data_IF_369704592365
#
_entry.id   IF_369704592365
#
_cell.length_a   1.000
_cell.length_b   1.000
_cell.length_c   1.000
_cell.angle_alpha   90.00
_cell.angle_beta   90.00
_cell.angle_gamma   90.00
#
_symmetry.space_group_name_H-M   'P 1'
#
loop_
_entity.id
_entity.type
_entity.pdbx_description
1 polymer ?
#
# COMPACT_ATOMS: atom_id res chain seq x y z
N UNK A 1 50.79 63.48 -20.06
CA UNK A 1 51.25 62.65 -20.51
C UNK A 1 50.65 60.86 -20.43
N UNK A 2 50.56 60.11 -21.81
CA UNK A 2 49.91 59.09 -21.63
C UNK A 2 50.86 57.93 -20.66
N UNK A 3 50.29 56.79 -19.94
CA UNK A 3 50.79 55.84 -20.60
C UNK A 3 50.09 54.76 -20.06
N UNK A 4 49.36 53.74 -20.89
CA UNK A 4 48.65 52.72 -21.09
C UNK A 4 49.81 51.85 -21.01
N UNK A 5 49.54 50.40 -19.77
CA UNK A 5 50.00 49.18 -19.87
C UNK A 5 48.78 48.16 -19.58
N UNK A 6 48.47 47.81 -20.33
CA UNK A 6 47.55 46.44 -20.07
C UNK A 6 48.33 45.19 -19.61
N UNK A 7 47.91 43.95 -18.54
CA UNK A 7 47.42 42.40 -19.17
C UNK A 7 47.22 41.87 -17.71
N UNK A 8 45.98 41.28 -17.42
CA UNK A 8 45.19 40.50 -17.00
C UNK A 8 45.97 39.16 -16.15
N UNK A 9 44.96 38.38 -15.51
CA UNK A 9 44.19 38.38 -14.34
C UNK A 9 44.97 37.23 -13.12
N UNK A 10 44.51 37.60 -11.83
CA UNK A 10 44.87 36.63 -11.01
C UNK A 10 43.48 36.48 -10.14
N UNK A 11 42.59 35.52 -10.67
CA UNK A 11 41.36 35.12 -10.07
C UNK A 11 41.63 34.80 -8.60
N UNK A 12 41.08 36.16 -7.80
CA UNK A 12 40.69 35.91 -6.39
C UNK A 12 39.92 35.42 -5.81
N UNK A 13 39.03 34.01 -5.73
CA UNK A 13 37.84 34.04 -5.56
C UNK A 13 38.03 34.04 -3.91
N UNK A 14 36.97 35.54 -3.56
CA UNK A 14 36.86 35.68 -2.24
C UNK A 14 35.62 36.17 -2.22
N UNK A 15 34.89 35.90 -2.92
CA UNK A 15 33.10 35.94 -2.61
C UNK A 15 32.49 33.90 -2.41
N UNK A 16 33.04 33.16 -1.68
CA UNK A 16 32.48 32.37 -1.01
C UNK A 16 32.91 32.14 0.86
N UNK A 17 32.71 32.91 1.25
CA UNK A 17 32.47 32.75 2.98
C UNK A 17 31.02 33.80 3.30
N UNK A 18 30.10 32.76 2.70
CA UNK A 18 28.74 33.17 3.69
C UNK A 18 28.12 31.85 3.98
N UNK A 19 28.90 30.52 4.23
CA UNK A 19 28.28 29.49 4.69
C UNK A 19 27.95 30.00 6.26
N UNK A 20 27.01 30.67 6.34
CA UNK A 20 26.12 31.07 7.84
C UNK A 20 25.15 29.99 7.68
N UNK A 21 25.30 28.95 7.98
CA UNK A 21 24.75 28.34 9.38
C UNK A 21 23.23 28.84 9.28
N UNK A 22 21.94 28.60 8.66
CA UNK A 22 20.52 28.06 8.92
C UNK A 22 20.18 26.98 7.89
N UNK A 23 20.53 25.71 7.91
CA UNK A 23 19.79 24.50 7.90
C UNK A 23 18.39 24.66 8.88
N UNK A 24 17.52 25.65 8.19
CA UNK A 24 16.37 26.33 8.91
C UNK A 24 15.47 24.75 8.63
N UNK A 25 15.04 23.92 9.34
CA UNK A 25 14.62 23.03 9.00
C UNK A 25 13.10 22.93 8.07
N UNK A 26 13.66 22.53 6.51
CA UNK A 26 12.05 22.86 6.22
C UNK A 26 11.46 21.94 6.39
N UNK A 27 10.59 21.97 7.35
CA UNK A 27 9.63 20.67 7.98
C UNK A 27 8.79 20.57 6.70
N UNK A 28 8.60 19.15 6.45
CA UNK A 28 8.06 18.87 5.21
C UNK A 28 6.72 18.89 5.72
N UNK A 29 5.90 20.04 5.14
CA UNK A 29 4.54 20.69 5.51
C UNK A 29 3.61 19.34 4.93
N UNK A 30 3.95 19.09 3.40
CA UNK A 30 3.06 18.59 2.65
C UNK A 30 4.05 17.10 1.89
N UNK A 31 3.36 15.87 1.02
CA UNK A 31 3.64 15.60 0.18
C UNK A 31 4.55 16.57 -1.04
N UNK A 32 3.58 17.50 -1.46
CA UNK A 32 4.36 18.24 -2.39
C UNK A 32 5.22 19.32 -2.19
N UNK A 33 5.80 19.97 -0.86
CA UNK A 33 6.69 20.37 -0.14
C UNK A 33 8.43 19.33 -0.32
N UNK A 34 7.87 18.12 0.05
CA UNK A 34 8.83 16.91 -0.01
C UNK A 34 9.44 17.02 -1.21
N UNK A 35 8.43 16.95 -2.40
CA UNK A 35 8.88 16.95 -4.01
C UNK A 35 9.32 17.86 -4.16
N UNK A 36 9.06 18.98 -4.47
CA UNK A 36 10.37 20.05 -4.48
C UNK A 36 11.54 20.17 -3.54
N UNK A 37 11.09 20.12 -2.49
CA UNK A 37 12.97 20.17 -1.99
C UNK A 37 13.72 19.00 -2.14
N UNK A 38 13.32 18.04 -2.58
CA UNK A 38 14.16 16.20 -3.21
C UNK A 38 14.50 16.55 -4.70
N UNK A 39 13.41 17.53 -5.53
CA UNK A 39 13.81 17.85 -6.75
C UNK A 39 15.05 19.17 -6.85
N UNK A 40 14.86 19.92 -5.90
CA UNK A 40 16.28 20.86 -5.67
C UNK A 40 17.14 20.40 -4.54
N UNK A 41 17.11 19.39 -4.15
CA UNK A 41 18.17 19.00 -3.72
C UNK A 41 18.56 17.40 -3.71
N UNK A 42 18.39 17.34 -5.24
CA UNK A 42 18.51 15.41 -5.74
C UNK A 42 19.77 14.88 -5.14
N UNK A 43 21.00 15.36 -4.74
CA UNK A 43 21.63 14.34 -3.89
C UNK A 43 21.69 13.92 -2.41
N UNK A 44 20.34 14.74 -1.85
CA UNK A 44 19.74 14.46 -0.59
C UNK A 44 18.81 13.35 -0.35
N UNK A 45 17.87 12.86 -1.60
CA UNK A 45 17.53 12.11 -1.80
C UNK A 45 17.93 10.54 -1.87
N UNK A 46 17.89 9.96 -0.70
CA UNK A 46 18.42 8.55 -0.19
C UNK A 46 17.26 8.56 1.20
N UNK A 47 17.44 6.97 2.03
CA UNK A 47 16.06 6.49 2.40
C UNK A 47 16.32 7.09 3.72
N UNK A 48 17.77 6.73 4.65
CA UNK A 48 17.98 7.56 5.71
C UNK A 48 17.51 9.17 5.77
N UNK A 49 17.74 9.77 4.88
CA UNK A 49 17.54 11.03 4.84
C UNK A 49 15.94 11.76 4.66
N UNK A 50 15.62 10.77 3.92
CA UNK A 50 13.70 11.12 3.95
C UNK A 50 13.01 10.88 5.32
N UNK A 51 13.85 9.77 5.96
CA UNK A 51 13.61 9.17 7.49
C UNK A 51 13.20 10.46 8.04
N UNK A 52 14.69 10.75 8.46
CA UNK A 52 15.61 11.98 9.25
C UNK A 52 14.33 13.24 9.24
N UNK A 53 14.20 13.86 7.87
CA UNK A 53 13.48 14.59 7.65
C UNK A 53 12.06 14.74 8.11
N UNK A 54 11.49 13.36 7.76
CA UNK A 54 10.37 13.34 8.19
C UNK A 54 9.57 13.12 10.09
N UNK A 55 11.33 12.43 10.49
CA UNK A 55 11.08 12.36 11.92
C UNK A 55 11.16 14.01 12.76
N UNK A 56 11.68 14.60 11.65
CA UNK A 56 12.17 15.80 12.78
C UNK A 56 10.95 16.18 12.43
N UNK A 57 10.46 16.20 11.06
CA UNK A 57 8.98 17.22 10.28
C UNK A 57 7.76 16.45 11.53
N UNK A 58 7.76 14.96 12.20
CA UNK A 58 6.99 14.89 13.04
C UNK A 58 7.10 15.43 14.07
N UNK A 59 8.35 15.28 14.88
CA UNK A 59 8.50 16.18 16.24
C UNK A 59 7.85 17.34 16.27
N UNK A 60 8.30 18.36 15.15
CA UNK A 60 7.62 19.57 14.49
C UNK A 60 5.79 19.95 14.39
N UNK A 61 5.75 18.98 13.58
CA UNK A 61 4.18 19.21 13.38
C UNK A 61 3.72 17.53 12.97
N UNK A 62 3.13 16.77 13.32
CA UNK A 62 2.72 15.58 13.43
C UNK A 62 1.71 15.56 12.49
N UNK A 63 0.80 16.37 12.59
CA UNK A 63 -0.71 15.92 11.60
C UNK A 63 0.17 16.81 10.27
N UNK A 64 1.00 17.41 9.86
CA UNK A 64 1.34 17.92 8.81
C UNK A 64 2.06 16.64 8.02
N UNK A 65 2.83 15.90 8.91
CA UNK A 65 3.66 14.98 8.21
C UNK A 65 3.10 13.55 8.14
N UNK A 66 1.73 13.19 9.06
CA UNK A 66 1.69 12.02 8.70
C UNK A 66 0.70 12.29 7.80
N UNK A 67 -0.10 13.53 7.61
CA UNK A 67 -1.09 13.53 6.45
C UNK A 67 0.12 13.65 5.07
N UNK A 68 1.38 14.20 5.00
CA UNK A 68 1.99 14.00 3.69
C UNK A 68 2.52 12.27 3.59
N UNK A 69 2.88 11.67 4.39
CA UNK A 69 2.68 10.10 4.78
C UNK A 69 1.19 10.10 3.89
N UNK A 70 0.53 10.00 4.38
CA UNK A 70 -0.51 9.18 4.16
C UNK A 70 -1.31 9.82 2.30
N UNK A 71 -0.75 11.08 2.22
CA UNK A 71 -1.09 11.61 0.54
C UNK A 71 0.01 10.96 -0.37
N UNK A 72 1.50 10.62 -0.12
CA UNK A 72 2.36 10.09 -0.48
C UNK A 72 1.89 8.41 -1.18
N UNK A 73 1.29 7.54 0.47
CA UNK A 73 0.40 6.39 -0.06
C UNK A 73 -0.74 6.79 -1.31
N UNK A 74 -1.72 7.18 -0.74
CA UNK A 74 -2.36 7.49 -1.91
C UNK A 74 -2.41 8.03 -2.98
N UNK A 75 -0.91 8.73 -3.57
CA UNK A 75 -0.52 9.39 -4.97
C UNK A 75 -0.49 8.37 -5.55
N UNK A 76 0.82 7.28 -4.70
CA UNK A 76 1.30 6.01 -5.36
C UNK A 76 0.53 4.92 -5.71
N UNK A 77 -0.76 5.12 -4.92
CA UNK A 77 -1.85 4.08 -5.35
C UNK A 77 -2.33 4.22 -6.09
N UNK A 78 -2.91 5.64 -6.42
CA UNK A 78 -4.32 6.30 -7.07
C UNK A 78 -3.28 6.98 -8.29
N UNK A 79 -2.85 7.49 -8.21
CA UNK A 79 -1.78 8.64 -9.43
C UNK A 79 -0.82 7.84 -10.36
N UNK A 80 -0.24 7.46 -9.68
CA UNK A 80 0.97 6.47 -10.41
C UNK A 80 0.31 5.08 -10.52
N UNK A 81 -0.85 4.51 -10.12
CA UNK A 81 -1.30 3.31 -10.17
C UNK A 81 -1.23 2.11 -10.13
N UNK A 82 0.22 2.39 -9.25
CA UNK A 82 1.31 0.97 -8.76
C UNK A 82 0.55 -0.67 -8.52
N UNK A 83 -1.26 -0.56 -7.98
CA UNK A 83 -1.62 -1.88 -8.17
C UNK A 83 -2.28 -2.36 -10.18
N UNK A 84 -1.88 -1.33 -10.52
CA UNK A 84 -2.28 -1.76 -11.57
C UNK A 84 -1.34 -2.14 -12.94
N UNK A 85 -0.61 -1.65 -12.46
CA UNK A 85 0.71 -2.17 -13.53
C UNK A 85 1.23 -3.20 -13.52
N UNK A 86 1.32 -4.09 -14.83
CA UNK A 86 1.95 -5.23 -14.50
C UNK A 86 3.57 -5.37 -13.52
N UNK A 87 3.46 -5.72 -11.94
CA UNK A 87 4.67 -5.10 -11.40
C UNK A 87 5.55 -6.92 -11.63
N UNK A 88 6.25 -6.02 -12.31
CA UNK A 88 7.78 -7.73 -12.10
C UNK A 88 7.77 -8.47 -10.87
N UNK A 89 7.35 -9.52 -10.85
CA UNK A 89 7.95 -9.76 -9.05
C UNK A 89 9.10 -9.66 -9.28
N UNK A 90 10.54 -9.98 -10.47
CA UNK A 90 11.39 -10.05 -9.81
C UNK A 90 12.21 -9.11 -9.31
N UNK A 91 11.57 -7.78 -9.87
CA UNK A 91 11.62 -6.30 -8.87
C UNK A 91 11.32 -5.95 -7.72
N UNK A 92 10.76 -7.06 -7.17
CA UNK A 92 10.31 -7.38 -5.64
C UNK A 92 11.25 -7.78 -4.79
N UNK A 93 12.14 -8.81 -5.31
CA UNK A 93 12.53 -9.84 -4.65
C UNK A 93 14.23 -8.72 -4.27
N UNK A 94 14.57 -7.75 -4.72
CA UNK A 94 15.17 -6.87 -3.77
C UNK A 94 14.57 -6.21 -2.64
N UNK A 95 13.62 -6.19 -2.44
CA UNK A 95 12.53 -4.57 -1.81
C UNK A 95 12.93 -4.57 -0.41
N UNK A 96 13.77 -6.02 0.06
CA UNK A 96 14.69 -6.49 1.39
C UNK A 96 15.28 -7.10 1.68
N UNK A 97 16.66 -6.74 0.69
CA UNK A 97 17.81 -7.07 0.49
C UNK A 97 18.82 -5.94 0.22
N UNK A 98 20.12 -6.06 0.80
CA UNK A 98 20.83 -4.79 1.28
C UNK A 98 21.27 -3.80 -0.17
N UNK A 99 20.74 -2.72 0.23
CA UNK A 99 21.89 -1.40 -0.36
C UNK A 99 22.90 -1.90 -1.14
N UNK A 100 22.18 -0.80 -2.15
CA UNK A 100 23.58 -0.16 -3.51
C UNK A 100 22.34 0.64 -4.68
N UNK A 101 21.15 0.33 -5.33
CA UNK A 101 20.86 1.13 -6.08
C UNK A 101 19.60 2.23 -5.74
N UNK A 102 19.90 3.51 -6.47
CA UNK A 102 18.48 4.34 -6.04
C UNK A 102 17.54 3.76 -6.99
N UNK A 103 17.25 2.88 -7.68
CA UNK A 103 16.23 2.18 -9.01
C UNK A 103 15.63 1.39 -8.38
N UNK A 104 16.08 0.53 -7.26
CA UNK A 104 14.86 -0.05 -6.80
C UNK A 104 14.50 -0.33 -5.96
N UNK A 105 13.62 1.16 -6.13
CA UNK A 105 12.76 1.04 -5.19
C UNK A 105 11.00 1.10 -6.02
N UNK A 106 10.75 -0.03 -5.89
CA UNK A 106 8.92 -0.06 -6.18
C UNK A 106 8.89 -0.75 -4.77
N UNK A 107 7.81 0.29 -5.03
CA UNK A 107 7.19 0.19 -3.32
C UNK A 107 5.98 -1.29 -3.19
N UNK A 108 6.80 -2.22 -2.35
CA UNK A 108 6.08 -3.55 -1.90
C UNK A 108 4.88 -3.28 -0.74
N UNK A 109 3.85 -3.81 -1.76
CA UNK A 109 2.36 -4.24 -1.13
C UNK A 109 2.40 -5.25 -0.60
N UNK A 110 3.27 -6.30 -0.51
CA UNK A 110 3.38 -7.43 0.54
C UNK A 110 3.47 -7.52 1.92
N UNK A 111 3.18 -6.49 2.42
CA UNK A 111 2.90 -6.29 3.51
C UNK A 111 0.87 -7.20 3.98
N UNK A 112 1.13 -8.31 3.14
CA UNK A 112 0.06 -9.08 3.81
C UNK A 112 -1.09 -8.98 3.50
N UNK A 113 -1.53 -7.59 2.80
CA UNK A 113 -2.49 -6.80 3.03
C UNK A 113 -3.69 -6.29 1.84
N UNK A 114 -2.98 -5.57 1.21
CA UNK A 114 -3.39 -5.14 -0.18
C UNK A 114 -3.45 -6.02 -1.34
N UNK A 115 -2.61 -6.66 -1.69
CA UNK A 115 -2.67 -7.64 -2.76
C UNK A 115 -3.30 -9.43 -2.01
N UNK A 116 -4.36 -9.73 -2.63
CA UNK A 116 -5.35 -11.12 -2.57
C UNK A 116 -4.44 -12.27 -1.81
N UNK A 117 -3.43 -12.59 -2.84
CA UNK A 117 -2.84 -13.84 -2.87
C UNK A 117 -1.66 -14.01 -1.77
N UNK A 118 -1.27 -12.84 -1.45
CA UNK A 118 -0.39 -12.84 -0.07
C UNK A 118 -1.28 -12.68 1.11
N UNK A 119 -2.22 -11.94 1.40
CA UNK A 119 -3.10 -11.84 2.35
C UNK A 119 -3.80 -13.23 2.91
N UNK A 120 -4.37 -13.87 2.15
CA UNK A 120 -4.65 -15.34 2.25
C UNK A 120 -3.86 -16.41 2.01
N UNK A 121 -2.94 -16.44 3.03
CA UNK A 121 -2.11 -18.07 2.93
C UNK A 121 -2.45 -19.56 3.36
N UNK A 122 -1.98 -20.22 2.46
CA UNK A 122 -2.79 -21.64 3.58
C UNK A 122 -4.06 -22.45 2.57
N UNK A 123 -4.70 -23.14 3.27
CA UNK A 123 -6.09 -23.27 2.90
C UNK A 123 -6.94 -21.89 2.65
N UNK A 124 -6.56 -20.79 3.17
CA UNK A 124 -7.12 -19.35 2.65
C UNK A 124 -7.05 -19.24 1.17
N UNK A 125 -5.46 -19.60 0.73
CA UNK A 125 -5.05 -19.31 -0.57
C UNK A 125 -5.56 -19.99 -1.67
N UNK A 126 -6.00 -21.03 -1.30
CA UNK A 126 -7.84 -21.99 -2.20
C UNK A 126 -8.62 -20.99 -2.52
N UNK A 127 -8.98 -20.23 -1.55
CA UNK A 127 -10.27 -19.35 -1.56
C UNK A 127 -9.86 -18.19 -2.17
N UNK A 128 -8.79 -17.68 -2.12
CA UNK A 128 -8.52 -16.47 -3.44
C UNK A 128 -7.99 -16.97 -4.52
N UNK A 129 -7.80 -18.18 -4.93
CA UNK A 129 -7.83 -18.76 -6.34
C UNK A 129 -9.39 -18.98 -6.83
N UNK A 130 -10.16 -19.16 -5.92
CA UNK A 130 -11.97 -19.25 -6.51
C UNK A 130 -11.94 -17.88 -7.26
N UNK A 131 -11.18 -16.71 -6.93
CA UNK A 131 -11.58 -15.48 -7.61
C UNK A 131 -10.46 -15.21 -8.47
N UNK A 132 -10.17 -15.92 -9.43
CA UNK A 132 -8.89 -15.67 -10.41
C UNK A 132 -9.03 -13.99 -10.75
N UNK A 133 -8.46 -13.34 -10.34
CA UNK A 133 -7.65 -11.97 -10.49
C UNK A 133 -7.69 -11.84 -11.68
N UNK A 134 -8.22 -11.06 -13.03
CA UNK A 134 -7.52 -10.62 -14.45
C UNK A 134 -6.99 -9.38 -14.51
N UNK A 135 -7.68 -8.14 -13.33
CA UNK A 135 -7.73 -6.77 -13.26
C UNK A 135 -7.79 -6.21 -12.13
N UNK A 136 -6.77 -5.56 -11.31
CA UNK A 136 -7.30 -5.06 -10.25
C UNK A 136 -6.87 -3.46 -10.38
N UNK A 137 -7.78 -2.38 -9.69
CA UNK A 137 -7.73 -0.96 -10.01
C UNK A 137 -8.22 -0.44 -8.37
N UNK A 138 -7.61 0.96 -8.04
CA UNK A 138 -7.83 1.48 -7.00
C UNK A 138 -8.68 2.19 -7.20
N UNK A 139 -9.72 1.66 -7.11
CA UNK A 139 -11.23 2.77 -7.33
C UNK A 139 -11.35 3.99 -5.91
N UNK A 140 -10.56 3.99 -4.92
CA UNK A 140 -10.98 4.81 -4.23
C UNK A 140 -9.71 4.92 -2.94
N UNK A 141 -9.44 6.25 -2.37
CA UNK A 141 -8.19 6.26 -1.26
C UNK A 141 -9.03 7.19 -0.83
N UNK A 142 -9.25 7.17 0.88
CA UNK A 142 -9.23 8.64 1.79
C UNK A 142 -9.02 8.26 3.09
N UNK A 143 -8.34 9.22 3.65
CA UNK A 143 -8.10 8.92 4.87
C UNK A 143 -8.21 10.31 5.83
N UNK A 144 -8.31 10.38 6.92
CA UNK A 144 -8.49 11.30 8.23
C UNK A 144 -7.13 11.25 8.93
N UNK A 145 -6.80 12.12 9.62
CA UNK A 145 -5.96 11.75 10.69
C UNK A 145 -6.09 12.98 11.82
N UNK A 146 -6.57 12.73 12.78
CA UNK A 146 -6.49 13.74 14.08
C UNK A 146 -5.78 13.66 15.06
N UNK A 147 -5.41 12.25 15.23
CA UNK A 147 -4.00 11.82 16.53
C UNK A 147 -3.84 10.35 16.69
N UNK A 148 -2.73 9.67 16.95
CA UNK A 148 -2.30 8.20 16.93
C UNK A 148 -3.50 7.47 17.20
N UNK A 149 -4.37 7.90 18.30
CA UNK A 149 -5.39 7.41 18.68
C UNK A 149 -7.15 7.33 17.57
N UNK A 150 -6.69 8.42 16.54
CA UNK A 150 -8.31 8.67 15.99
C UNK A 150 -7.41 8.77 14.71
N UNK A 151 -7.66 8.01 13.68
CA UNK A 151 -7.76 8.18 12.47
C UNK A 151 -8.40 6.84 11.49
N UNK A 152 -8.43 7.40 10.47
CA UNK A 152 -8.90 6.29 9.65
C UNK A 152 -8.84 6.48 8.18
N UNK A 153 -8.48 5.17 7.47
CA UNK A 153 -7.79 5.49 6.10
C UNK A 153 -8.37 3.96 5.23
N UNK A 154 -8.95 4.54 4.68
CA UNK A 154 -9.98 3.96 3.17
C UNK A 154 -9.43 3.23 1.97
N UNK A 155 -8.78 2.10 2.03
CA UNK A 155 -8.65 1.92 0.69
C UNK A 155 -9.44 0.71 -0.05
N UNK A 156 -10.12 1.21 -1.29
CA UNK A 156 -10.90 0.27 -1.97
C UNK A 156 -10.50 0.32 -3.51
N UNK A 157 -10.16 -1.12 -3.79
CA UNK A 157 -9.68 -1.59 -4.23
C UNK A 157 -10.91 -3.09 -5.54
N UNK A 158 -11.18 -2.36 -6.91
CA UNK A 158 -12.19 -2.73 -7.95
C UNK A 158 -11.27 -4.07 -8.24
N UNK A 159 -11.87 -5.60 -8.54
CA UNK A 159 -11.07 -6.13 -9.47
C UNK A 159 -12.35 -6.69 -10.33
N UNK A 160 -11.73 -7.27 -11.21
CA UNK A 160 -12.51 -7.91 -12.34
C UNK A 160 -11.89 -8.92 -12.45
N UNK A 161 -12.36 -10.39 -13.05
CA UNK A 161 -12.12 -11.72 -12.53
C UNK A 161 -13.05 -12.48 -13.41
N UNK A 162 -12.51 -13.74 -13.61
CA UNK A 162 -13.12 -14.64 -13.95
C UNK A 162 -13.14 -15.95 -13.48
N UNK A 163 -14.49 -17.02 -13.48
CA UNK A 163 -14.10 -18.37 -12.68
C UNK A 163 -13.41 -19.21 -14.11
N UNK A 164 -12.35 -19.55 -13.61
CA UNK A 164 -11.58 -20.44 -14.45
C UNK A 164 -11.95 -21.85 -13.95
N UNK A 165 -11.55 -23.40 -14.44
CA UNK A 165 -11.33 -24.96 -14.55
C UNK A 165 -10.82 -24.82 -13.09
N UNK A 166 -9.82 -24.41 -12.39
CA UNK A 166 -9.45 -24.28 -11.58
C UNK A 166 -10.19 -23.77 -10.28
N UNK A 167 -10.36 -22.53 -10.39
CA UNK A 167 -12.34 -21.73 -9.09
C UNK A 167 -12.93 -22.50 -9.50
N UNK A 168 -13.80 -23.37 -10.41
CA UNK A 168 -15.03 -24.05 -10.22
C UNK A 168 -14.76 -24.97 -9.81
N UNK A 169 -13.99 -26.02 -9.70
CA UNK A 169 -13.33 -27.34 -9.13
C UNK A 169 -13.76 -27.19 -7.76
N UNK A 170 -12.87 -25.51 -7.31
CA UNK A 170 -12.33 -25.46 -5.86
C UNK A 170 -14.19 -24.68 -5.39
N UNK A 171 -15.09 -23.58 -6.00
CA UNK A 171 -15.96 -23.49 -5.56
C UNK A 171 -17.29 -24.99 -5.27
N UNK A 172 -17.23 -25.67 -6.73
CA UNK A 172 -18.00 -26.98 -6.42
C UNK A 172 -17.08 -27.92 -4.88
N UNK A 173 -16.06 -27.79 -4.64
CA UNK A 173 -15.85 -28.94 -3.35
C UNK A 173 -16.39 -27.73 -2.20
N UNK A 174 -16.17 -26.39 -2.15
CA UNK A 174 -17.10 -25.70 -1.08
C UNK A 174 -18.62 -25.77 -0.80
N UNK A 175 -19.59 -25.49 -1.35
CA UNK A 175 -20.87 -25.63 -1.95
C UNK A 175 -20.74 -27.48 -1.61
N UNK A 176 -20.74 -28.41 -1.62
CA UNK A 176 -20.49 -29.57 -1.81
C UNK A 176 -20.11 -30.63 0.02
N UNK A 177 -19.40 -29.61 0.22
CA UNK A 177 -18.26 -30.28 1.39
C UNK A 177 -19.86 -29.79 2.68
N UNK A 178 -20.73 -29.09 2.40
CA UNK A 178 -21.87 -28.38 3.35
C UNK A 178 -23.13 -29.12 3.31
N UNK A 179 -22.76 -30.25 2.66
CA UNK A 179 -23.64 -31.62 2.76
C UNK A 179 -24.18 -32.50 3.86
N UNK A 180 -22.79 -32.14 4.55
CA UNK A 180 -22.42 -33.68 5.41
C UNK A 180 -22.96 -33.61 6.57
N UNK A 181 -24.22 -32.89 6.72
CA UNK A 181 -25.03 -33.18 7.95
C UNK A 181 -26.52 -32.80 7.72
N UNK A 182 -27.14 -34.21 7.66
CA UNK A 182 -28.28 -34.79 7.72
C UNK A 182 -28.95 -34.70 6.24
N UNK A 183 -29.61 -36.36 5.70
CA UNK A 183 -30.92 -36.90 5.17
C UNK A 183 -31.51 -35.48 5.13
N UNK A 184 -32.19 -34.71 3.98
CA UNK A 184 -33.28 -34.34 3.66
C UNK A 184 -32.70 -33.18 2.97
N UNK A 185 -32.64 -32.69 1.48
CA UNK A 185 -33.17 -31.85 0.72
C UNK A 185 -33.32 -32.20 -0.39
N UNK A 186 -34.26 -32.32 -0.84
CA UNK A 186 -34.81 -32.71 -2.65
C UNK A 186 -34.48 -30.92 -2.49
N UNK A 187 -33.46 -30.37 -2.97
CA UNK A 187 -33.31 -28.52 -3.30
C UNK A 187 -32.29 -27.95 -3.99
N UNK A 188 -32.11 -27.70 -4.78
CA UNK A 188 -31.82 -26.89 -5.83
C UNK A 188 -30.11 -26.69 -5.60
N UNK A 189 -28.85 -27.77 -5.23
CA UNK A 189 -28.14 -27.34 -5.25
C UNK A 189 -27.10 -27.89 -6.76
N UNK A 190 -28.31 -28.31 -8.17
CA UNK A 190 -27.75 -28.42 -8.99
C UNK A 190 -26.90 -27.28 -9.63
N UNK A 191 -25.24 -27.66 -9.94
CA UNK A 191 -24.85 -26.16 -10.12
C UNK A 191 -24.81 -26.23 -11.62
N UNK A 192 -25.61 -25.14 -11.92
CA UNK A 192 -25.52 -25.07 -13.33
C UNK A 192 -23.48 -25.04 -14.29
N UNK A 193 -23.69 -25.43 -14.98
CA UNK A 193 -22.00 -25.92 -16.24
C UNK A 193 -22.12 -24.22 -16.53
N UNK A 194 -23.84 -24.00 -17.04
CA UNK A 194 -23.92 -22.48 -18.09
C UNK A 194 -23.31 -21.15 -17.10
N UNK A 195 -23.07 -21.28 -15.41
CA UNK A 195 -22.93 -19.94 -14.91
C UNK A 195 -21.49 -20.02 -14.62
N UNK A 196 -20.50 -21.04 -14.93
CA UNK A 196 -18.98 -21.18 -15.23
C UNK A 196 -18.31 -20.64 -16.60
N UNK A 197 -19.26 -20.52 -17.76
CA UNK A 197 -19.03 -19.97 -18.85
C UNK A 197 -19.19 -18.74 -19.49
N UNK A 198 -18.35 -18.17 -20.57
CA UNK A 198 -18.45 -17.00 -20.83
C UNK A 198 -18.66 -16.00 -20.14
N UNK A 199 -19.58 -14.68 -20.54
CA UNK A 199 -19.54 -13.47 -19.54
C UNK A 199 -20.39 -14.07 -18.32
N UNK A 200 -20.91 -15.11 -18.25
CA UNK A 200 -21.62 -15.33 -16.97
C UNK A 200 -20.38 -15.93 -15.96
N UNK A 201 -19.30 -16.62 -16.17
CA UNK A 201 -17.82 -16.39 -15.30
C UNK A 201 -17.62 -15.45 -15.53
N UNK A 202 -17.92 -13.73 -15.76
CA UNK A 202 -17.01 -12.69 -14.80
C UNK A 202 -17.84 -12.60 -13.66
N UNK A 203 -16.63 -11.97 -13.08
CA UNK A 203 -17.31 -11.47 -11.97
C UNK A 203 -16.41 -9.66 -11.54
N UNK A 204 -16.90 -9.14 -10.64
CA UNK A 204 -16.63 -7.65 -10.48
C UNK A 204 -16.24 -8.09 -8.64
N UNK A 205 -15.31 -7.92 -8.06
CA UNK A 205 -15.28 -7.91 -6.56
C UNK A 205 -14.88 -6.44 -6.22
N UNK A 206 -15.44 -5.92 -4.93
CA UNK A 206 -14.88 -4.77 -4.31
C UNK A 206 -14.14 -5.22 -2.82
N UNK A 207 -13.33 -4.85 -2.55
CA UNK A 207 -12.11 -4.70 -1.79
C UNK A 207 -12.63 -4.01 -0.91
N UNK A 208 -12.62 -3.61 0.23
CA UNK A 208 -12.60 -2.00 1.24
C UNK A 208 -11.36 -2.33 2.10
N UNK A 209 -10.43 -1.93 2.43
CA UNK A 209 -9.18 -1.76 3.36
C UNK A 209 -10.13 -0.69 4.49
N UNK A 210 -9.98 -0.92 5.12
CA UNK A 210 -10.81 -0.15 6.53
C UNK A 210 -9.42 0.02 7.67
N UNK A 211 -8.23 1.22 7.70
CA UNK A 211 -7.51 1.14 9.15
C UNK A 211 -7.65 2.09 10.00
N UNK A 212 -7.66 1.59 11.12
CA UNK A 212 -8.10 2.06 12.63
C UNK A 212 -6.79 1.81 13.72
N UNK A 213 -7.10 2.73 14.37
CA UNK A 213 -5.74 3.01 15.38
C UNK A 213 -6.24 1.22 16.34
N UNK A 214 -4.83 1.35 16.67
CA UNK A 214 -4.47 -0.35 17.01
C UNK A 214 -5.50 -0.38 18.23
N UNK A 215 -6.02 -1.90 18.80
CA UNK A 215 -6.69 -1.82 20.22
C UNK A 215 -5.31 -1.88 21.28
N UNK A 216 -5.75 -1.21 22.47
CA UNK A 216 -4.99 -1.51 23.67
C UNK A 216 -3.56 -0.37 23.43
N UNK A 217 -3.50 0.94 22.99
CA UNK A 217 -2.99 1.67 23.47
C UNK A 217 -1.57 2.36 23.35
N UNK A 218 -0.91 0.91 23.39
CA UNK A 218 0.58 0.63 23.65
C UNK A 218 1.50 0.78 22.01
N UNK A 219 0.34 0.83 21.19
CA UNK A 219 0.91 0.45 19.46
C UNK A 219 0.57 1.75 18.59
N UNK A 220 0.85 3.09 19.38
CA UNK A 220 0.64 3.70 18.50
C UNK A 220 1.50 4.98 17.62
N UNK A 221 1.29 5.47 16.34
CA UNK A 221 2.38 6.09 15.59
C UNK A 221 2.63 6.92 16.46
N UNK A 222 4.22 6.91 16.79
CA UNK A 222 5.00 7.78 17.52
C UNK A 222 6.56 8.20 16.71
N UNK A 223 7.43 9.37 17.27
CA UNK A 223 8.87 9.43 16.54
C UNK A 223 9.49 8.30 16.57
N UNK A 224 9.14 6.77 17.00
CA UNK A 224 10.17 5.78 16.70
C UNK A 224 9.40 4.93 15.81
N UNK A 225 8.30 4.96 15.02
CA UNK A 225 7.59 4.57 14.21
C UNK A 225 8.84 4.95 12.86
N UNK A 226 9.55 6.17 13.21
CA UNK A 226 10.74 6.67 11.80
C UNK A 226 11.99 5.78 12.46
N UNK A 227 11.85 4.47 11.82
CA UNK A 227 13.18 3.37 11.82
C UNK A 227 13.93 4.00 11.00
N UNK A 228 15.05 4.72 11.39
CA UNK A 228 16.57 4.85 10.71
C UNK A 228 17.21 3.55 10.40
N UNK A 229 18.10 2.97 11.32
CA UNK A 229 18.25 1.23 11.35
C UNK A 229 17.83 0.44 10.31
N UNK A 230 16.32 0.03 10.41
CA UNK A 230 15.43 -0.61 9.23
C UNK A 230 14.92 -0.05 8.14
N UNK A 231 15.69 1.67 8.05
CA UNK A 231 15.12 1.89 6.78
C UNK A 231 13.32 1.71 6.50
N UNK A 232 12.57 1.95 7.69
CA UNK A 232 11.26 1.74 7.80
C UNK A 232 10.50 2.77 8.79
N UNK A 233 9.45 3.02 7.99
CA UNK A 233 8.24 4.23 8.49
C UNK A 233 7.27 3.31 9.46
N UNK A 234 7.13 2.53 10.70
CA UNK A 234 6.16 1.72 10.83
C UNK A 234 5.13 2.11 11.16
N UNK A 235 3.73 2.31 10.05
CA UNK A 235 2.38 3.14 10.73
C UNK A 235 1.80 1.83 11.52
N UNK A 236 1.42 1.38 13.08
CA UNK A 236 0.51 0.61 13.34
C UNK A 236 -1.17 0.42 13.31
N UNK A 237 -1.70 -0.43 12.59
CA UNK A 237 -3.35 -0.11 12.55
C UNK A 237 -3.75 -1.60 12.62
N UNK A 238 -5.10 -1.15 12.86
CA UNK A 238 -5.95 -2.39 12.88
C UNK A 238 -6.43 -2.35 11.79
N UNK A 239 -6.28 -3.48 10.93
CA UNK A 239 -6.99 -3.35 9.23
C UNK A 239 -8.64 -4.45 9.44
N UNK A 240 -9.75 -3.46 8.77
CA UNK A 240 -10.76 -4.36 8.61
C UNK A 240 -11.03 -4.83 6.73
N UNK A 241 -10.69 -5.74 6.28
CA UNK A 241 -11.09 -6.16 4.79
C UNK A 241 -12.38 -6.52 4.75
N UNK A 242 -13.51 -5.77 4.14
CA UNK A 242 -14.51 -6.08 3.29
C UNK A 242 -14.63 -6.64 2.01
N UNK A 243 -15.64 -7.59 1.52
CA UNK A 243 -15.35 -8.19 -0.05
C UNK A 243 -16.88 -8.52 -0.05
N UNK A 244 -16.69 -8.00 -1.23
CA UNK A 244 -18.14 -8.27 -2.31
C UNK A 244 -17.89 -8.43 -3.34
N UNK A 245 -18.92 -9.15 -4.12
CA UNK A 245 -18.71 -9.71 -5.26
C UNK A 245 -20.19 -9.63 -6.41
N UNK A 246 -19.70 -9.44 -7.48
CA UNK A 246 -21.24 -9.21 -8.32
C UNK A 246 -21.94 -10.51 -8.82
N UNK A 247 -20.66 -11.78 -8.74
CA UNK A 247 -21.05 -13.00 -8.52
C UNK A 247 -22.45 -13.94 -7.70
N UNK A 248 -23.28 -14.45 -8.32
CA UNK A 248 -24.00 -15.02 -7.41
C UNK A 248 -23.50 -16.48 -7.07
N UNK A 249 -22.80 -17.00 -7.39
CA UNK A 249 -21.89 -18.04 -6.48
C UNK A 249 -20.80 -17.92 -5.59
N UNK A 250 -20.04 -16.70 -6.44
CA UNK A 250 -19.52 -16.39 -5.11
C UNK A 250 -19.47 -15.45 -3.69
N UNK A 251 -20.93 -15.18 -4.04
CA UNK A 251 -21.81 -14.01 -2.90
C UNK A 251 -22.55 -15.96 -1.74
N UNK A 252 -23.20 -16.81 -2.64
CA UNK A 252 -23.68 -17.55 -1.92
C UNK A 252 -22.55 -18.47 -0.84
N UNK A 253 -21.03 -18.14 -1.67
CA UNK A 253 -20.02 -19.21 -0.71
C UNK A 253 -19.69 -18.38 0.40
N UNK A 254 -19.64 -17.19 0.08
CA UNK A 254 -19.25 -16.17 1.12
C UNK A 254 -20.12 -15.59 1.95
N UNK A 255 -21.08 -16.65 1.57
CA UNK A 255 -22.81 -16.91 3.11
C UNK A 255 -22.62 -17.68 3.68
N UNK A 256 -22.47 -18.81 3.26
CA UNK A 256 -22.79 -20.24 3.37
C UNK A 256 -21.52 -20.59 3.94
N UNK A 257 -20.86 -21.08 3.40
CA UNK A 257 -19.27 -21.91 3.97
C UNK A 257 -18.48 -21.33 5.14
N UNK A 258 -18.65 -21.83 6.18
CA UNK A 258 -17.66 -20.77 7.27
C UNK A 258 -16.00 -20.79 6.75
N UNK A 259 -15.59 -21.25 5.80
CA UNK A 259 -14.20 -20.76 5.74
C UNK A 259 -13.74 -19.80 4.59
N UNK A 260 -14.55 -19.32 3.62
CA UNK A 260 -14.58 -18.61 2.74
C UNK A 260 -15.59 -17.64 3.20
N UNK A 261 -16.54 -17.66 4.35
CA UNK A 261 -16.96 -16.52 4.81
C UNK A 261 -16.18 -15.48 5.65
N UNK A 262 -15.39 -15.78 6.26
CA UNK A 262 -14.38 -15.33 7.04
C UNK A 262 -13.66 -14.29 5.98
N UNK A 263 -13.48 -14.40 4.66
CA UNK A 263 -12.96 -13.67 3.61
C UNK A 263 -14.10 -12.41 3.31
N UNK A 264 -15.56 -12.71 3.22
CA UNK A 264 -16.39 -11.58 2.91
C UNK A 264 -15.94 -10.17 4.16
N UNK A 265 -15.64 -10.56 5.84
CA UNK A 265 -15.20 -9.52 6.05
C UNK A 265 -14.06 -10.75 7.32
N UNK A 266 -13.30 -9.82 7.18
CA UNK A 266 -12.36 -9.57 8.28
C UNK A 266 -11.08 -8.97 8.89
N UNK A 267 -11.39 -8.78 10.29
CA UNK A 267 -10.11 -8.20 11.20
C UNK A 267 -8.86 -8.77 11.75
N UNK A 268 -7.38 -7.62 11.00
CA UNK A 268 -6.31 -8.11 11.49
C UNK A 268 -6.24 -6.97 12.39
N UNK A 269 -5.59 -7.21 14.07
CA UNK A 269 -4.98 -6.45 15.02
C UNK A 269 -3.44 -6.18 14.86
N UNK A 270 -3.76 -4.73 15.29
CA UNK A 270 -2.24 -4.59 16.13
C UNK A 270 -0.74 -4.62 14.89
N UNK A 271 -1.63 -4.61 13.71
CA UNK A 271 -0.44 -4.74 12.43
C UNK A 271 0.62 -3.63 11.91
N UNK A 272 1.60 -3.57 11.58
CA UNK A 272 2.57 -2.88 11.04
C UNK A 272 2.45 -2.44 9.63
N UNK A 273 2.39 -1.13 8.88
CA UNK A 273 2.40 -0.68 7.69
C UNK A 273 3.97 -0.03 7.56
N UNK A 274 5.04 -0.57 6.36
CA UNK A 274 5.77 0.17 6.52
C UNK A 274 5.23 1.62 5.14
N UNK A 275 5.29 2.18 6.05
CA UNK A 275 4.79 3.70 4.73
C UNK A 275 6.15 4.31 3.44
N UNK A 276 7.45 4.00 4.48
CA UNK A 276 8.88 4.49 3.53
C UNK A 276 8.55 3.82 2.25
N UNK A 277 8.12 3.01 1.17
CA UNK A 277 8.69 2.72 0.09
C UNK A 277 7.16 3.57 -0.61
N UNK A 278 6.30 3.58 -0.21
CA UNK A 278 4.89 4.47 -0.79
C UNK A 278 5.43 5.94 -1.18
N UNK A 279 6.05 6.59 0.34
CA UNK A 279 6.47 8.06 -0.12
C UNK A 279 7.85 8.24 -0.66
N UNK A 280 8.53 7.58 -0.61
CA UNK A 280 9.92 7.25 -1.50
C UNK A 280 9.36 7.17 -2.75
N UNK A 281 8.77 6.44 -2.96
CA UNK A 281 8.29 6.31 -5.00
C UNK A 281 7.70 7.49 -5.21
N UNK A 282 6.77 7.81 -4.44
CA UNK A 282 6.30 9.36 -4.56
C UNK A 282 6.96 10.46 -4.76
N UNK A 283 8.54 10.48 -4.47
CA UNK A 283 10.05 11.78 -4.79
C UNK A 283 10.29 11.41 -5.97
N UNK A 284 10.73 9.87 -6.39
CA UNK A 284 11.37 9.83 -8.01
C UNK A 284 10.79 10.13 -8.62
#
# INVERSE_FOLDING_TARGET
MKLKLLLIPLLGSSLLLSACSSATSQVISSLSSAQKYFEANKGELNKKNVINILKDGYNSDPNKTVNALLAGWKYTLMDQKLLERNLDASRFASAFGSTSKKDDITPSISEKSLFLADTFPGISSEIAKVFKVEKQTVSGFSYSWNSPKKFQVNIQIKMDGKIDESSKALIKSFLEGNSSGGKGSNGKNSIDESEYTGEKAKFTGNFIFTYTPPTGGARNFSDKSFDVPTSSINFPANVKIDVTTSHTKLNELLESNEQVKKMKSRQLTGKLFNLLPFFYYALL
#
